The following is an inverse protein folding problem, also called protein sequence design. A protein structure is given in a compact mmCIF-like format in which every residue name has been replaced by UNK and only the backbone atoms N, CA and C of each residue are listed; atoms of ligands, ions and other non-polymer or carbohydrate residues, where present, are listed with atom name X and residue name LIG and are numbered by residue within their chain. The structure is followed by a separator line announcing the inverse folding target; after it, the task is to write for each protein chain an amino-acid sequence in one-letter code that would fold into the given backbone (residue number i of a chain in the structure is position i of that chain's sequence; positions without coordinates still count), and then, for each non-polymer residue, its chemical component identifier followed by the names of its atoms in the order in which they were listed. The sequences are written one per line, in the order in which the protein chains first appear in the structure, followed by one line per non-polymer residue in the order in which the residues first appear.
data_IF_634125442380
#
_entry.id   IF_634125442380
#
_cell.length_a   1.000
_cell.length_b   1.000
_cell.length_c   1.000
_cell.angle_alpha   90.00
_cell.angle_beta   90.00
_cell.angle_gamma   90.00
#
_symmetry.space_group_name_H-M   'P 1'
#
loop_
_entity.id
_entity.type
_entity.pdbx_description
1 polymer ?
#
# COMPACT_ATOMS: atom_id res chain seq x y z
N UNK A 1 -2.70 -8.70 6.73
CA UNK A 1 -2.35 -9.96 5.43
C UNK A 1 -1.31 -9.01 4.16
N UNK A 2 -0.02 -10.05 4.01
CA UNK A 2 0.87 -9.89 3.39
C UNK A 2 0.54 -9.15 1.87
N UNK A 3 0.65 -7.98 1.62
CA UNK A 3 0.50 -7.27 0.12
C UNK A 3 1.86 -7.37 -0.66
N UNK A 4 1.93 -7.84 -2.13
CA UNK A 4 3.14 -7.57 -2.99
C UNK A 4 3.44 -5.91 -2.82
N UNK A 5 4.90 -5.74 -2.68
CA UNK A 5 5.58 -4.89 -3.15
C UNK A 5 6.53 -4.80 -4.36
N UNK A 6 5.98 -3.78 -5.09
CA UNK A 6 6.31 -3.29 -6.60
C UNK A 6 8.17 -3.07 -6.85
N UNK A 7 8.93 -3.57 -7.47
CA UNK A 7 10.04 -2.63 -7.74
C UNK A 7 10.20 -2.15 -8.47
N UNK A 8 11.33 -1.28 -8.59
CA UNK A 8 11.57 -0.36 -9.57
C UNK A 8 11.21 -1.05 -11.07
N UNK A 9 10.87 -0.03 -12.36
CA UNK A 9 10.35 -0.40 -13.18
C UNK A 9 9.35 -0.60 -13.66
N UNK A 10 8.42 -0.97 -12.67
CA UNK A 10 6.89 -1.27 -12.56
C UNK A 10 6.04 0.23 -13.51
N UNK A 11 5.32 -0.05 -14.39
CA UNK A 11 4.60 1.51 -14.82
C UNK A 11 3.38 1.68 -13.83
N UNK A 12 3.22 1.12 -12.69
CA UNK A 12 2.17 1.33 -11.89
C UNK A 12 2.76 2.71 -10.85
N UNK A 13 3.96 2.39 -10.43
CA UNK A 13 5.00 3.46 -9.64
C UNK A 13 5.07 5.07 -9.88
N UNK A 14 4.72 5.22 -11.89
CA UNK A 14 4.49 6.47 -12.29
C UNK A 14 3.27 7.01 -12.28
N UNK A 15 2.42 6.43 -11.95
CA UNK A 15 0.46 6.73 -11.52
C UNK A 15 0.40 7.70 -10.62
N UNK A 16 0.45 8.77 -10.85
CA UNK A 16 -0.49 9.69 -10.22
C UNK A 16 -1.68 8.84 -9.11
N UNK A 17 -1.36 9.37 -7.58
CA UNK A 17 -2.41 8.73 -7.01
C UNK A 17 -3.83 8.89 -6.82
N UNK A 18 -4.91 8.81 -6.61
CA UNK A 18 -5.87 8.98 -6.56
C UNK A 18 -6.49 9.54 -5.18
N UNK A 19 -6.91 10.62 -4.71
CA UNK A 19 -8.12 11.29 -3.33
C UNK A 19 -8.54 10.32 -3.06
N UNK A 20 -9.17 9.92 -1.72
CA UNK A 20 -10.01 8.72 -1.35
C UNK A 20 -10.45 9.54 -0.12
N UNK A 21 -11.71 9.38 -0.01
CA UNK A 21 -12.51 9.83 1.43
C UNK A 21 -12.40 8.90 2.35
N UNK A 22 -12.04 8.96 3.75
CA UNK A 22 -12.90 8.14 4.93
C UNK A 22 -13.66 7.33 4.87
N UNK A 23 -14.50 7.45 3.91
CA UNK A 23 -15.56 5.87 3.46
C UNK A 23 -15.36 4.98 2.80
N UNK A 24 -13.82 5.08 1.89
CA UNK A 24 -13.50 4.46 0.83
C UNK A 24 -13.86 3.28 1.46
N UNK A 25 -14.07 2.01 0.88
CA UNK A 25 -14.45 0.36 1.52
C UNK A 25 -13.20 -0.24 1.61
N UNK A 26 -13.19 -0.62 3.04
CA UNK A 26 -12.17 -2.00 3.33
C UNK A 26 -10.75 -0.76 3.63
N UNK A 27 -11.06 0.63 4.17
CA UNK A 27 -9.50 1.60 4.47
C UNK A 27 -8.89 1.39 5.66
N UNK A 28 -9.60 0.66 6.63
CA UNK A 28 -8.86 0.39 7.81
C UNK A 28 -8.58 -0.99 7.24
N UNK A 29 -8.95 -2.10 6.32
CA UNK A 29 -7.96 -3.31 6.80
C UNK A 29 -6.86 -2.32 5.50
N UNK A 30 -6.91 -2.19 4.62
CA UNK A 30 -6.09 -1.88 4.03
C UNK A 30 -4.89 -1.24 4.68
N UNK A 31 -4.86 -0.26 5.24
CA UNK A 31 -3.99 0.30 6.03
C UNK A 31 -3.37 -0.43 6.52
N UNK A 32 -4.22 -1.28 7.61
CA UNK A 32 -3.60 -2.61 8.50
C UNK A 32 -2.62 -3.62 7.83
N UNK A 33 -3.27 -3.97 6.55
CA UNK A 33 -1.87 -4.96 5.90
C UNK A 33 -1.01 -4.05 4.92
N UNK A 34 -0.97 -2.94 4.70
CA UNK A 34 0.01 -1.92 4.42
C UNK A 34 1.04 -2.15 5.57
N UNK A 35 0.75 -1.96 6.78
CA UNK A 35 1.73 -1.98 8.09
C UNK A 35 2.47 -3.32 8.39
N UNK A 36 1.31 -4.09 8.00
CA UNK A 36 1.84 -5.58 8.63
C UNK A 36 3.39 -6.12 7.06
N UNK A 37 2.37 -5.29 5.83
CA UNK A 37 3.66 -5.92 5.05
C UNK A 37 5.04 -4.56 5.12
N UNK A 38 4.68 -3.70 5.21
CA UNK A 38 6.23 -2.88 5.80
C UNK A 38 7.00 -3.31 6.45
N UNK A 39 6.52 -3.64 8.16
CA UNK A 39 6.97 -4.33 9.20
C UNK A 39 7.60 -5.68 8.98
N UNK A 40 7.17 -7.04 8.18
CA UNK A 40 7.28 -7.84 7.14
C UNK A 40 9.02 -7.69 6.30
N UNK A 41 8.70 -6.41 5.61
CA UNK A 41 10.02 -6.10 4.73
C UNK A 41 11.16 -5.25 5.66
N UNK A 42 11.14 -5.74 6.93
CA UNK A 42 12.02 -4.99 7.32
C UNK A 42 11.64 -3.06 6.94
N UNK A 43 10.66 -2.56 6.32
CA UNK A 43 10.60 -1.13 6.13
C UNK A 43 10.90 0.08 6.97
N UNK A 44 10.56 1.19 6.87
CA UNK A 44 10.19 2.51 7.33
C UNK A 44 9.07 3.50 6.91
N UNK A 45 8.40 3.00 5.59
CA UNK A 45 7.80 3.93 5.22
C UNK A 45 6.91 3.41 3.95
#
# INVERSE_FOLDING_TARGET
MILPIYLYGQPVLRKVAQDITPDYPDLKELVANMFDTLKNADGVG
#
